data_IF_144669630544
#
_entry.id   IF_144669630544
#
_cell.length_a   1.000
_cell.length_b   1.000
_cell.length_c   1.000
_cell.angle_alpha   90.00
_cell.angle_beta   90.00
_cell.angle_gamma   90.00
#
_symmetry.space_group_name_H-M   'P 1'
#
loop_
_entity.id
_entity.type
_entity.pdbx_description
1 polymer ?
#
# COMPACT_ATOMS: atom_id res chain seq x y z
N UNK A 1 9.29 -51.01 -24.66
CA UNK A 1 9.80 -50.21 -23.86
C UNK A 1 10.15 -48.38 -24.41
N UNK A 2 8.93 -47.73 -24.17
CA UNK A 2 8.78 -46.58 -24.59
C UNK A 2 9.11 -45.67 -23.01
N UNK A 3 9.91 -44.54 -22.94
CA UNK A 3 9.87 -44.04 -21.95
C UNK A 3 9.14 -42.64 -21.57
N UNK A 4 8.11 -42.39 -20.50
CA UNK A 4 7.90 -41.64 -20.32
C UNK A 4 8.54 -40.17 -19.55
N UNK A 5 8.69 -39.44 -20.41
CA UNK A 5 9.37 -38.39 -19.91
C UNK A 5 8.22 -37.26 -18.86
N UNK A 6 8.67 -37.83 -17.96
CA UNK A 6 7.76 -36.57 -17.02
C UNK A 6 8.85 -35.05 -16.75
N UNK A 7 8.31 -33.96 -17.31
CA UNK A 7 8.59 -32.79 -17.10
C UNK A 7 8.08 -32.31 -15.58
N UNK A 8 8.61 -32.47 -14.41
CA UNK A 8 8.58 -31.36 -13.15
C UNK A 8 8.55 -30.14 -13.21
N UNK A 9 7.97 -29.21 -13.89
CA UNK A 9 7.88 -27.86 -13.56
C UNK A 9 8.04 -27.38 -12.64
N UNK A 10 9.23 -27.21 -11.80
CA UNK A 10 9.52 -26.81 -10.45
C UNK A 10 8.77 -25.17 -10.59
N UNK A 11 7.72 -24.90 -10.62
CA UNK A 11 7.44 -23.35 -9.90
C UNK A 11 8.40 -22.69 -9.14
N UNK A 12 9.24 -21.75 -9.16
CA UNK A 12 10.14 -20.92 -7.91
C UNK A 12 9.03 -19.95 -7.15
N UNK A 13 8.61 -20.15 -6.19
CA UNK A 13 7.61 -19.14 -5.67
C UNK A 13 8.17 -17.61 -5.76
N UNK A 14 7.32 -16.78 -6.83
CA UNK A 14 7.46 -15.59 -7.09
C UNK A 14 7.38 -14.81 -5.72
N UNK A 15 8.54 -14.23 -5.08
CA UNK A 15 8.37 -13.56 -4.13
C UNK A 15 7.66 -11.80 -4.46
N UNK A 16 7.04 -11.59 -3.27
CA UNK A 16 5.77 -10.48 -3.48
C UNK A 16 7.16 -9.70 -3.61
N UNK A 17 6.45 -8.05 -4.12
CA UNK A 17 7.35 -6.96 -4.47
C UNK A 17 5.98 -6.36 -4.05
N UNK A 18 5.79 -6.02 -2.89
CA UNK A 18 5.00 -4.96 -2.00
C UNK A 18 5.44 -3.23 -2.75
N UNK A 19 4.49 -2.53 -2.80
CA UNK A 19 5.26 -1.04 -2.18
C UNK A 19 5.64 -0.45 -0.94
N UNK A 20 6.07 -0.19 -0.73
CA UNK A 20 6.94 0.27 0.81
C UNK A 20 6.10 1.72 1.04
N UNK A 21 5.80 1.72 2.41
CA UNK A 21 5.49 2.97 2.66
C UNK A 21 6.54 3.44 3.55
N UNK A 22 7.66 4.80 2.83
CA UNK A 22 9.06 5.12 2.75
C UNK A 22 8.59 6.14 3.85
N UNK A 23 7.16 6.99 4.14
CA UNK A 23 7.11 8.24 5.11
C UNK A 23 5.47 8.37 5.13
N UNK A 24 5.26 9.48 6.60
CA UNK A 24 3.88 9.52 6.74
C UNK A 24 3.78 10.65 7.34
N UNK A 25 3.27 11.72 6.96
CA UNK A 25 2.21 12.97 7.84
C UNK A 25 1.26 12.54 7.51
N UNK A 26 0.30 13.79 8.50
CA UNK A 26 -1.21 13.90 8.95
C UNK A 26 -1.26 14.55 9.82
N UNK A 27 -1.84 15.69 9.42
CA UNK A 27 -2.96 17.04 10.19
C UNK A 27 -4.39 16.92 9.56
N UNK A 28 -4.48 17.51 11.29
CA UNK A 28 -5.97 17.20 11.88
C UNK A 28 -6.47 18.85 11.17
N UNK A 29 -7.79 18.62 11.12
CA UNK A 29 -8.32 20.24 10.13
C UNK A 29 -10.29 19.79 10.63
N UNK A 30 -10.66 20.24 10.63
CA UNK A 30 -12.08 20.69 10.98
C UNK A 30 -12.88 19.60 9.95
N UNK A 31 -12.68 19.29 8.83
CA UNK A 31 -13.05 18.05 7.74
C UNK A 31 -12.81 16.87 8.14
N UNK A 32 -11.54 16.66 9.30
CA UNK A 32 -11.23 15.15 9.47
C UNK A 32 -9.64 15.36 8.55
N UNK A 33 -8.81 14.24 8.91
CA UNK A 33 -7.21 14.01 9.08
C UNK A 33 -7.16 14.01 7.54
N UNK A 34 -5.98 14.69 7.50
CA UNK A 34 -5.10 14.44 5.86
C UNK A 34 -3.95 13.99 6.10
N UNK A 35 -3.93 12.84 5.41
CA UNK A 35 -2.46 12.16 5.52
C UNK A 35 -1.55 12.11 4.25
N UNK A 36 -0.70 12.37 4.16
CA UNK A 36 0.49 12.25 3.14
C UNK A 36 1.50 11.08 2.92
N UNK A 37 1.35 10.22 2.16
CA UNK A 37 1.82 9.00 2.61
C UNK A 37 2.76 8.82 1.52
N UNK A 38 4.15 8.71 1.35
CA UNK A 38 5.37 8.63 0.42
C UNK A 38 5.60 7.11 -0.07
N UNK A 39 5.34 6.72 -1.39
CA UNK A 39 5.47 5.31 -1.22
C UNK A 39 6.78 5.08 -2.36
N UNK A 40 7.19 3.75 -2.18
CA UNK A 40 8.37 3.72 -3.10
C UNK A 40 8.10 2.10 -3.32
N UNK A 41 8.26 2.12 -4.96
CA UNK A 41 7.78 0.62 -5.81
C UNK A 41 8.79 0.48 -6.67
N UNK A 42 8.65 -0.86 -7.47
CA UNK A 42 9.75 -0.69 -8.25
C UNK A 42 8.91 -1.11 -10.06
N UNK A 43 7.96 0.18 -9.63
CA UNK A 43 7.11 0.46 -11.00
C UNK A 43 7.81 0.43 -12.78
N UNK A 44 7.22 -0.94 -13.21
CA UNK A 44 7.52 -1.31 -14.46
C UNK A 44 6.88 -0.42 -15.52
N UNK A 45 5.89 0.54 -15.20
CA UNK A 45 4.77 0.81 -16.23
C UNK A 45 3.31 0.26 -16.18
N UNK A 46 2.84 0.17 -16.84
CA UNK A 46 1.37 -0.37 -16.56
C UNK A 46 1.38 -1.82 -16.54
N UNK A 47 2.37 -2.42 -16.36
CA UNK A 47 2.48 -4.53 -16.11
C UNK A 47 2.52 -4.27 -14.63
N UNK A 48 3.07 -3.41 -13.60
CA UNK A 48 2.74 -3.22 -12.09
C UNK A 48 3.32 -1.82 -12.05
N UNK A 49 3.08 -1.27 -10.88
CA UNK A 49 3.06 -0.28 -10.09
C UNK A 49 2.16 -0.21 -8.82
N UNK A 50 2.47 0.32 -8.25
CA UNK A 50 1.69 0.96 -6.46
C UNK A 50 0.68 1.69 -7.14
N UNK A 51 -0.50 1.01 -7.34
CA UNK A 51 -2.39 1.21 -7.17
C UNK A 51 -2.66 2.29 -6.28
N UNK A 52 -2.13 1.89 -5.12
CA UNK A 52 -2.71 2.78 -3.94
C UNK A 52 -2.59 2.33 -2.53
N UNK A 53 -3.04 3.50 -1.42
CA UNK A 53 -3.00 3.01 -0.17
C UNK A 53 -4.01 2.99 0.52
N UNK A 54 -4.42 2.75 2.41
CA UNK A 54 -5.36 2.98 2.74
C UNK A 54 -5.09 3.28 3.96
N UNK A 55 -5.97 3.83 4.74
CA UNK A 55 -5.64 3.94 6.46
C UNK A 55 -6.76 3.00 6.98
N UNK A 56 -6.31 2.31 8.11
CA UNK A 56 -6.85 1.46 8.79
C UNK A 56 -6.97 1.48 10.57
N UNK A 57 -7.62 1.22 11.14
CA UNK A 57 -8.23 0.93 12.15
C UNK A 57 -6.94 -0.60 12.38
N UNK A 58 -6.56 -0.76 13.82
CA UNK A 58 -5.41 -1.57 14.73
C UNK A 58 -6.08 -3.07 13.83
N UNK A 59 -7.56 -3.53 14.02
CA UNK A 59 -8.37 -4.36 13.68
C UNK A 59 -8.60 -4.67 11.75
N UNK A 60 -7.90 -3.63 11.81
CA UNK A 60 -8.32 -3.82 9.97
C UNK A 60 -9.26 -3.08 9.28
N UNK A 61 -10.08 -2.42 10.29
CA UNK A 61 -11.42 -1.64 9.84
C UNK A 61 -10.70 -0.14 9.17
N UNK A 62 -11.13 -0.52 7.68
CA UNK A 62 -10.77 0.37 6.47
C UNK A 62 -11.38 2.31 6.44
N UNK A 63 -10.86 3.11 6.91
CA UNK A 63 -11.14 4.41 7.06
C UNK A 63 -11.04 5.28 6.27
N UNK A 64 -10.42 4.79 5.49
CA UNK A 64 -10.44 6.06 4.04
C UNK A 64 -9.43 4.95 3.25
N UNK A 65 -8.98 5.19 1.62
CA UNK A 65 -8.28 4.58 0.85
C UNK A 65 -7.97 5.63 -0.25
N UNK A 66 -6.75 6.18 -0.78
CA UNK A 66 -5.86 6.75 -1.88
C UNK A 66 -6.01 5.83 -2.95
N UNK A 67 -7.05 6.11 -3.86
CA UNK A 67 -6.91 5.32 -5.13
C UNK A 67 -5.60 5.90 -6.32
N UNK A 68 -4.66 5.16 -7.04
CA UNK A 68 -3.83 5.46 -8.04
C UNK A 68 -3.74 5.20 -9.23
N UNK A 69 -3.84 5.79 -10.49
CA UNK A 69 -4.40 5.31 -11.60
C UNK A 69 -3.62 5.67 -12.80
N UNK A 70 -2.32 5.40 -12.58
CA UNK A 70 -0.82 5.84 -13.24
C UNK A 70 0.50 5.34 -12.64
N UNK A 71 0.94 4.86 -13.29
CA UNK A 71 2.76 3.99 -12.99
C UNK A 71 3.36 5.61 -12.90
N UNK A 72 4.49 5.72 -11.99
CA UNK A 72 5.47 6.37 -11.22
C UNK A 72 7.01 5.99 -11.16
N UNK A 73 6.82 5.61 -12.41
CA UNK A 73 8.42 5.15 -12.82
C UNK A 73 9.62 6.41 -12.94
N UNK A 74 9.48 7.26 -13.52
CA UNK A 74 10.32 8.34 -13.17
C UNK A 74 9.92 9.27 -11.67
N UNK A 75 9.10 8.83 -10.80
CA UNK A 75 8.72 9.61 -9.68
C UNK A 75 8.73 9.12 -8.38
N UNK A 76 10.30 7.96 -8.17
CA UNK A 76 10.20 7.54 -7.22
C UNK A 76 11.53 8.11 -5.98
N UNK A 77 11.07 7.79 -4.98
CA UNK A 77 9.65 7.56 -4.22
C UNK A 77 9.07 8.73 -4.56
N UNK A 78 7.23 8.64 -4.12
CA UNK A 78 6.49 9.85 -4.67
C UNK A 78 5.44 9.70 -3.35
N UNK A 79 4.86 10.71 -2.92
CA UNK A 79 4.16 11.45 -2.23
C UNK A 79 2.64 11.66 -2.69
N UNK A 80 1.58 10.85 -2.18
CA UNK A 80 0.25 11.41 -2.24
C UNK A 80 -0.94 11.39 -1.29
N UNK A 81 -1.23 12.13 -1.21
CA UNK A 81 -2.83 12.63 0.54
C UNK A 81 -3.80 12.36 0.09
N UNK A 82 -4.38 11.91 0.76
CA UNK A 82 -5.76 11.34 1.49
C UNK A 82 -6.59 12.60 2.60
N UNK A 83 -7.93 13.40 2.16
CA UNK A 83 -8.28 13.71 3.25
C UNK A 83 -9.82 13.67 3.79
N UNK A 84 -10.07 14.44 4.53
CA UNK A 84 -11.35 14.17 5.33
C UNK A 84 -11.72 12.13 5.83
N UNK A 85 -10.10 11.90 6.72
CA UNK A 85 -10.13 10.70 6.87
C UNK A 85 -10.67 10.92 8.44
N UNK A 86 -11.89 10.57 8.89
CA UNK A 86 -12.63 10.44 9.96
C UNK A 86 -11.89 9.51 11.07
N UNK A 87 -11.09 9.67 12.22
CA UNK A 87 -10.60 8.74 12.96
C UNK A 87 -11.43 8.84 14.40
N UNK A 88 -11.62 7.66 14.54
CA UNK A 88 -12.41 7.89 16.49
C UNK A 88 -11.40 8.14 17.16
N UNK A 89 -12.54 9.09 18.10
CA UNK A 89 -11.54 9.64 19.30
C UNK A 89 -10.55 8.79 20.07
N UNK A 90 -10.93 7.48 20.37
CA UNK A 90 -10.00 6.93 21.10
C UNK A 90 -9.22 6.18 20.58
N UNK A 91 -8.86 6.27 19.19
CA UNK A 91 -7.39 5.90 18.05
C UNK A 91 -6.14 6.82 18.53
N UNK A 92 -5.17 6.34 19.30
CA UNK A 92 -4.08 6.85 19.20
C UNK A 92 -2.96 6.41 18.13
N UNK A 93 -3.57 5.52 16.87
CA UNK A 93 -2.46 4.98 16.42
C UNK A 93 -3.93 4.46 15.57
N UNK A 94 -3.44 4.39 13.56
CA UNK A 94 -3.44 4.12 12.46
C UNK A 94 -2.98 2.99 12.02
N UNK A 95 -2.98 2.44 11.31
CA UNK A 95 -2.49 1.76 10.23
C UNK A 95 -2.43 1.80 8.86
N UNK A 96 -1.23 2.18 7.82
CA UNK A 96 -0.77 2.32 6.86
C UNK A 96 -0.84 1.27 6.02
N UNK A 97 -1.63 0.84 4.85
CA UNK A 97 -1.25 -0.54 4.15
C UNK A 97 -1.33 -0.20 2.45
N UNK A 98 -0.32 -0.41 1.87
CA UNK A 98 0.12 0.02 0.74
C UNK A 98 -0.47 -1.21 -0.76
N UNK A 99 -0.94 -0.62 -1.95
CA UNK A 99 -1.10 -2.04 -2.90
C UNK A 99 -0.55 -1.81 -4.09
N UNK A 100 -0.51 -2.85 -4.75
CA UNK A 100 0.10 -3.04 -6.06
C UNK A 100 -1.20 -3.31 -7.55
N UNK A 101 -0.46 -3.41 -8.51
CA UNK A 101 -1.28 -3.48 -9.65
C UNK A 101 -1.95 -5.08 -9.66
N UNK A 102 -0.58 -5.29 -9.35
CA UNK A 102 -0.40 -7.48 -9.92
C UNK A 102 -0.49 -7.51 -8.52
N UNK A 103 -0.22 -7.37 -6.87
CA UNK A 103 -0.13 -8.37 -5.83
C UNK A 103 -1.17 -7.93 -4.94
N UNK A 104 -2.41 -6.52 -5.14
CA UNK A 104 -2.93 -5.97 -4.69
C UNK A 104 -2.52 -5.91 -2.91
N UNK A 105 -3.28 -5.73 -2.11
CA UNK A 105 -2.59 -4.99 -0.72
C UNK A 105 -1.38 -6.02 0.00
N UNK A 106 -0.59 -4.78 0.37
CA UNK A 106 0.57 -6.07 1.39
C UNK A 106 -0.57 -6.33 1.90
N UNK A 107 0.65 -7.88 2.61
CA UNK A 107 -0.31 -8.52 4.07
C UNK A 107 0.33 -8.07 5.46
N UNK A 108 1.18 -6.95 5.55
CA UNK A 108 1.84 -6.17 6.23
C UNK A 108 1.33 -4.30 6.19
N UNK A 109 1.17 -3.97 7.07
CA UNK A 109 0.80 -2.52 7.57
C UNK A 109 1.77 -1.64 8.52
N UNK A 110 2.02 -0.38 7.84
CA UNK A 110 2.82 0.60 9.09
C UNK A 110 2.30 1.36 9.66
N UNK A 111 2.32 0.74 11.05
CA UNK A 111 1.74 1.33 12.43
C UNK A 111 2.44 3.24 12.19
N UNK A 112 1.00 4.13 12.20
CA UNK A 112 1.27 5.15 12.67
C UNK A 112 0.68 6.34 14.02
N UNK A 113 1.62 6.56 15.03
CA UNK A 113 0.79 7.18 15.86
C UNK A 113 0.29 8.43 15.54
N UNK A 114 -1.22 8.77 16.09
CA UNK A 114 -1.26 10.16 15.91
C UNK A 114 -0.63 11.45 16.38
N UNK A 115 -0.52 12.76 15.93
CA UNK A 115 0.46 13.25 16.56
C UNK A 115 -1.25 14.36 17.67
N UNK A 116 -0.46 14.26 18.52
CA UNK A 116 -1.32 15.22 19.63
C UNK A 116 -1.26 16.50 19.51
#
# INVERSE_FOLDING_TARGET
MHYLLVLTLSAAPALADPAVVEDISATRSDEGWRFSVTLAHGDTGWDDYADGWRVETPDGEVLGRRELVHPHVDEQPFTRSLSGVAIPAELDEVHIRASTSVEGWAETTVTFPLPR
#
